data_IF_278752142285
#
_entry.id   IF_278752142285
#
_cell.length_a   1.000
_cell.length_b   1.000
_cell.length_c   1.000
_cell.angle_alpha   90.00
_cell.angle_beta   90.00
_cell.angle_gamma   90.00
#
_symmetry.space_group_name_H-M   'P 1'
#
loop_
_entity.id
_entity.type
_entity.pdbx_description
1 polymer ?
#
# COMPACT_ATOMS: atom_id res chain seq x y z
N UNK A 1 37.52 -8.58 -6.58
CA UNK A 1 36.17 -9.01 -5.36
C UNK A 1 35.74 -7.59 -6.23
N UNK A 2 34.30 -7.86 -6.57
CA UNK A 2 33.55 -7.06 -6.61
C UNK A 2 32.75 -6.36 -5.92
N UNK A 3 32.26 -5.31 -5.21
CA UNK A 3 31.61 -4.76 -4.11
C UNK A 3 30.43 -4.96 -4.34
N UNK A 4 29.60 -4.49 -3.00
CA UNK A 4 28.00 -4.71 -2.88
C UNK A 4 27.26 -4.13 -3.58
N UNK A 5 26.75 -3.41 -4.24
CA UNK A 5 25.97 -2.28 -4.50
C UNK A 5 25.06 -2.16 -3.74
N UNK A 6 25.28 -1.02 -3.14
CA UNK A 6 23.73 -0.56 -1.70
C UNK A 6 22.64 -0.32 -2.46
N UNK A 7 21.81 -0.82 -2.50
CA UNK A 7 19.96 -1.00 -3.09
C UNK A 7 19.84 0.37 -2.16
N UNK A 8 20.01 1.74 -2.85
CA UNK A 8 19.42 2.88 -2.35
C UNK A 8 17.83 2.96 -2.38
N UNK A 9 17.34 2.67 -1.41
CA UNK A 9 15.99 2.37 -1.62
C UNK A 9 15.62 4.37 -2.39
N UNK A 10 14.88 3.82 -3.28
CA UNK A 10 14.28 5.53 -4.15
C UNK A 10 13.51 6.46 -2.81
N UNK A 11 13.76 7.44 -2.07
CA UNK A 11 13.31 8.31 -1.49
C UNK A 11 11.70 8.84 -2.01
N UNK A 12 10.71 8.33 -1.71
CA UNK A 12 9.31 8.85 -1.61
C UNK A 12 9.10 10.37 -2.52
N UNK A 13 9.09 10.67 -3.10
CA UNK A 13 9.03 12.20 -4.04
C UNK A 13 7.50 12.81 -3.28
N UNK A 14 8.27 14.03 -3.13
CA UNK A 14 7.16 15.22 -2.41
C UNK A 14 5.80 15.15 -3.31
N UNK A 15 4.59 15.26 -2.91
CA UNK A 15 3.75 15.43 -3.50
C UNK A 15 3.09 16.89 -3.07
N UNK A 16 2.08 17.39 -3.87
CA UNK A 16 0.76 18.78 -3.49
C UNK A 16 0.39 17.93 -2.48
N UNK A 17 0.08 16.92 -2.40
CA UNK A 17 -1.15 16.71 -1.12
C UNK A 17 -0.20 16.21 0.18
N UNK A 18 1.13 16.06 0.08
CA UNK A 18 1.94 15.96 1.22
C UNK A 18 2.08 17.79 2.06
N UNK A 19 1.95 18.47 1.26
CA UNK A 19 1.45 20.15 1.48
C UNK A 19 0.44 20.07 2.26
N UNK A 20 -0.35 19.48 1.90
CA UNK A 20 -1.95 19.36 2.57
C UNK A 20 -2.17 18.83 3.56
N UNK A 21 -1.26 17.29 3.81
CA UNK A 21 -0.95 16.51 4.96
C UNK A 21 -0.43 17.58 6.01
N UNK A 22 0.40 18.38 5.44
CA UNK A 22 1.50 18.89 6.36
C UNK A 22 0.57 20.23 7.13
N UNK A 23 -0.25 20.61 6.20
CA UNK A 23 -1.30 21.76 6.61
C UNK A 23 -2.12 21.13 7.60
N UNK A 24 -2.97 19.95 7.34
CA UNK A 24 -4.12 19.68 8.16
C UNK A 24 -3.15 19.19 9.66
N UNK A 25 -1.59 18.50 9.87
CA UNK A 25 -1.17 17.94 11.03
C UNK A 25 -0.66 19.60 12.01
N UNK A 26 -0.41 20.98 11.58
CA UNK A 26 -0.67 21.91 11.96
C UNK A 26 -1.65 22.14 12.86
N UNK A 27 -2.86 21.43 12.46
CA UNK A 27 -4.20 22.00 13.39
C UNK A 27 -4.56 21.04 13.68
N UNK A 28 -3.91 19.75 14.18
CA UNK A 28 -3.90 18.92 15.12
C UNK A 28 -4.64 19.04 16.71
N UNK A 29 -3.72 19.84 17.09
CA UNK A 29 -4.42 20.58 18.36
C UNK A 29 -5.38 21.37 18.07
N UNK A 30 -6.66 20.78 19.09
CA UNK A 30 -7.73 21.34 19.01
C UNK A 30 -7.44 22.97 20.43
N UNK A 31 -8.01 24.14 19.94
CA UNK A 31 -8.14 25.28 20.75
C UNK A 31 -8.83 25.50 21.64
N UNK A 32 -9.09 25.45 22.85
CA UNK A 32 -9.90 25.09 24.21
C UNK A 32 -10.81 26.83 24.03
N UNK A 33 -12.17 26.37 23.87
CA UNK A 33 -12.88 27.82 23.79
C UNK A 33 -13.86 27.81 25.15
N UNK A 34 -12.99 27.25 25.78
CA UNK A 34 -12.88 27.81 27.30
C UNK A 34 -13.23 26.03 27.95
N UNK A 35 -13.65 26.49 29.29
CA UNK A 35 -14.66 24.65 29.64
C UNK A 35 -15.94 24.67 29.83
N UNK A 36 -16.44 23.78 30.02
CA UNK A 36 -18.02 23.30 30.16
C UNK A 36 -18.34 23.64 31.99
N UNK A 37 -19.60 23.84 32.06
CA UNK A 37 -19.99 23.83 33.94
C UNK A 37 -19.37 23.12 34.50
N UNK A 38 -19.34 21.43 33.69
CA UNK A 38 -18.71 20.22 33.94
C UNK A 38 -17.26 20.32 33.81
N UNK A 39 -16.80 20.92 33.75
CA UNK A 39 -15.42 21.33 33.78
C UNK A 39 -14.23 20.67 32.51
N UNK A 40 -14.92 19.94 31.39
CA UNK A 40 -14.54 19.56 30.51
C UNK A 40 -14.13 20.37 29.47
N UNK A 41 -13.14 20.81 28.87
CA UNK A 41 -12.58 21.47 27.88
C UNK A 41 -13.96 22.20 26.75
N UNK A 42 -13.90 22.69 26.35
CA UNK A 42 -14.84 22.92 25.38
C UNK A 42 -14.33 23.30 23.92
N UNK A 43 -14.95 22.33 23.15
CA UNK A 43 -14.76 22.75 21.69
C UNK A 43 -14.24 23.38 21.03
N UNK A 44 -13.71 24.51 20.04
CA UNK A 44 -14.12 25.87 19.02
C UNK A 44 -14.70 25.09 18.01
N UNK A 45 -16.07 25.23 16.99
CA UNK A 45 -16.57 24.42 16.40
C UNK A 45 -15.40 25.06 14.90
N UNK A 46 -15.11 24.45 13.82
CA UNK A 46 -14.38 24.30 12.66
C UNK A 46 -12.79 25.27 12.87
N UNK A 47 -12.13 24.78 14.46
CA UNK A 47 -10.93 25.06 14.47
C UNK A 47 -10.08 24.56 13.40
N UNK A 48 -10.36 23.19 13.41
CA UNK A 48 -9.35 22.05 12.75
C UNK A 48 -10.14 22.19 11.63
N UNK A 49 -10.38 23.35 11.10
CA UNK A 49 -11.18 23.20 9.22
C UNK A 49 -9.76 23.89 8.65
N UNK A 50 -9.47 22.85 7.94
CA UNK A 50 -8.17 23.20 6.36
C UNK A 50 -9.13 23.03 4.92
N UNK A 51 -8.76 23.99 4.41
CA UNK A 51 -9.64 24.19 3.22
C UNK A 51 -8.78 23.60 2.57
N UNK A 52 -9.95 22.32 1.15
CA UNK A 52 -8.98 21.41 0.48
C UNK A 52 -9.35 20.08 0.85
N UNK A 53 -10.23 19.04 -0.39
CA UNK A 53 -10.00 17.70 -0.65
C UNK A 53 -8.46 17.00 -1.24
N UNK A 54 -8.22 16.24 -0.81
CA UNK A 54 -7.07 15.45 -1.32
C UNK A 54 -6.83 15.33 -2.62
N UNK A 55 -5.91 16.28 -3.89
CA UNK A 55 -6.16 16.30 -5.08
C UNK A 55 -5.61 14.96 -5.45
N UNK A 56 -6.86 14.32 -6.25
CA UNK A 56 -6.54 13.08 -7.31
C UNK A 56 -5.45 13.44 -8.27
N UNK A 57 -3.68 12.76 -8.18
CA UNK A 57 -3.06 13.38 -8.77
C UNK A 57 -3.40 12.85 -10.27
N UNK A 58 -3.76 13.39 -11.14
CA UNK A 58 -3.89 13.62 -12.54
C UNK A 58 -2.11 13.65 -12.93
N UNK A 59 -1.38 12.65 -12.16
CA UNK A 59 -0.19 12.87 -13.38
C UNK A 59 0.06 11.66 -13.73
N UNK A 60 -0.10 11.57 -15.39
CA UNK A 60 0.58 11.33 -16.49
C UNK A 60 2.14 10.22 -15.62
N UNK A 61 2.09 9.31 -15.40
CA UNK A 61 2.80 8.34 -14.84
C UNK A 61 3.44 7.34 -16.27
N UNK A 62 4.36 7.61 -16.78
CA UNK A 62 4.75 7.20 -18.07
C UNK A 62 5.27 5.63 -17.59
N UNK A 63 4.34 5.23 -17.65
CA UNK A 63 4.09 3.70 -17.61
C UNK A 63 2.76 2.89 -16.91
N UNK A 64 2.82 1.35 -17.41
CA UNK A 64 1.25 0.62 -17.83
C UNK A 64 0.11 1.50 -16.63
N UNK A 65 -0.54 2.10 -16.69
CA UNK A 65 -1.62 2.49 -15.58
C UNK A 65 -2.10 1.12 -15.07
N UNK A 66 -2.18 1.61 -14.11
CA UNK A 66 -3.06 -0.30 -13.42
C UNK A 66 -3.87 0.57 -12.25
N UNK A 67 -4.66 0.07 -12.73
CA UNK A 67 -6.14 0.57 -11.55
C UNK A 67 -6.14 0.23 -10.32
N UNK A 68 -6.65 1.05 -9.55
CA UNK A 68 -6.80 0.59 -8.12
C UNK A 68 -7.87 0.66 -7.89
N UNK A 69 -8.98 0.73 -8.32
CA UNK A 69 -10.22 -0.18 -8.15
C UNK A 69 -10.24 -1.26 -7.16
N UNK A 70 -11.19 -1.42 -6.37
CA UNK A 70 -11.31 -2.83 -5.65
C UNK A 70 -11.25 -3.89 -6.50
N UNK A 71 -12.48 -3.94 -7.65
CA UNK A 71 -13.03 -5.20 -8.29
C UNK A 71 -11.34 -5.28 -9.32
N UNK A 72 -10.74 -4.63 -10.00
CA UNK A 72 -9.96 -4.54 -11.00
C UNK A 72 -8.96 -5.21 -9.94
N UNK A 73 -8.31 -5.01 -8.77
CA UNK A 73 -7.45 -5.00 -8.20
C UNK A 73 -7.78 -6.62 -7.54
N UNK A 74 -9.13 -6.80 -7.09
CA UNK A 74 -9.50 -8.68 -7.12
C UNK A 74 -9.63 -9.29 -8.09
N UNK A 75 -9.86 -8.96 -9.56
CA UNK A 75 -9.52 -9.80 -10.75
C UNK A 75 -8.22 -10.16 -11.38
N UNK A 76 -7.39 -9.20 -10.99
CA UNK A 76 -5.77 -9.38 -11.12
C UNK A 76 -5.20 -10.38 -9.98
N UNK A 77 -5.31 -10.22 -8.72
CA UNK A 77 -5.47 -11.21 -7.90
C UNK A 77 -5.66 -12.75 -8.02
N UNK A 78 -7.13 -13.02 -8.64
CA UNK A 78 -7.68 -14.24 -8.90
C UNK A 78 -6.68 -15.09 -9.95
N UNK A 79 -6.69 -13.88 -10.73
CA UNK A 79 -5.78 -14.16 -12.13
C UNK A 79 -4.37 -14.79 -11.71
N UNK A 80 -3.68 -14.23 -10.63
CA UNK A 80 -2.37 -14.28 -10.42
C UNK A 80 -2.44 -15.58 -9.83
N UNK A 81 -3.24 -15.68 -8.74
CA UNK A 81 -3.64 -17.48 -8.04
C UNK A 81 -3.95 -18.07 -8.89
N UNK A 82 -4.81 -17.76 -9.91
CA UNK A 82 -4.90 -18.96 -11.14
C UNK A 82 -3.40 -20.15 -11.86
N UNK A 83 -3.13 -18.62 -12.28
CA UNK A 83 -1.42 -18.96 -13.22
C UNK A 83 -0.06 -19.61 -12.17
N UNK A 84 -0.30 -19.13 -10.68
CA UNK A 84 0.47 -20.03 -9.43
C UNK A 84 0.14 -21.56 -9.80
N UNK A 85 -1.22 -21.26 -9.38
CA UNK A 85 -1.54 -23.03 -9.08
C UNK A 85 -1.01 -23.77 -10.70
N UNK A 86 -1.47 -22.87 -11.70
CA UNK A 86 -1.48 -23.69 -13.03
C UNK A 86 -0.49 -24.01 -13.18
N UNK A 87 1.09 -23.23 -12.93
CA UNK A 87 2.43 -23.28 -13.19
C UNK A 87 2.58 -24.43 -11.99
N UNK A 88 1.96 -25.02 -10.61
CA UNK A 88 2.48 -25.70 -9.73
C UNK A 88 1.96 -26.93 -10.31
N UNK A 89 0.62 -26.88 -10.67
CA UNK A 89 0.09 -28.69 -11.42
C UNK A 89 1.38 -28.60 -12.90
N UNK A 90 1.13 -28.07 -13.40
CA UNK A 90 2.42 -28.24 -14.94
C UNK A 90 3.73 -28.85 -14.53
N UNK A 91 4.08 -28.02 -13.31
CA UNK A 91 5.83 -28.57 -12.85
C UNK A 91 5.67 -30.09 -12.13
N UNK A 92 4.48 -30.18 -11.78
CA UNK A 92 4.28 -31.28 -10.80
C UNK A 92 4.21 -33.23 -11.37
N UNK A 93 4.12 -32.26 -12.60
CA UNK A 93 3.64 -33.47 -13.73
C UNK A 93 5.15 -34.61 -14.24
N UNK A 94 6.61 -33.83 -14.12
CA UNK A 94 8.08 -34.02 -14.49
C UNK A 94 9.01 -34.55 -13.29
N UNK A 95 8.83 -34.00 -12.49
CA UNK A 95 9.58 -34.69 -10.61
C UNK A 95 8.96 -35.55 -10.04
N UNK A 96 9.93 -37.27 -10.25
CA UNK A 96 10.40 -38.14 -9.87
C UNK A 96 9.41 -38.76 -9.41
N UNK A 97 9.11 -40.01 -10.36
CA UNK A 97 8.67 -41.24 -9.91
C UNK A 97 9.89 -42.45 -9.43
N UNK A 98 9.90 -41.69 -8.25
CA UNK A 98 11.45 -42.86 -8.29
C UNK A 98 11.62 -43.82 -8.06
N UNK A 99 11.70 -45.30 -8.56
CA UNK A 99 11.74 -46.43 -8.42
C UNK A 99 12.44 -47.14 -7.65
N UNK A 100 11.28 -47.58 -6.74
CA UNK A 100 12.12 -48.36 -5.34
C UNK A 100 13.13 -49.44 -5.74
N UNK A 101 13.71 -49.76 -6.00
CA UNK A 101 14.50 -50.89 -5.68
C UNK A 101 14.42 -51.70 -4.22
N UNK A 102 13.89 -52.55 -4.39
CA UNK A 102 13.41 -53.54 -3.14
C UNK A 102 14.39 -54.98 -3.83
N UNK A 103 15.89 -55.08 -3.05
CA UNK A 103 16.68 -55.74 -3.06
C UNK A 103 16.22 -56.83 -2.06
N UNK A 104 15.87 -57.89 -2.83
CA UNK A 104 15.61 -59.46 -1.94
C UNK A 104 16.86 -59.72 -1.79
N UNK A 105 17.27 -60.54 -0.73
CA UNK A 105 18.80 -61.45 -0.38
C UNK A 105 17.91 -62.62 0.66
#
# INVERSE_FOLDING_TARGET
SPAPQRNTAPAWRSSPNDDLVRQAERVRQPAAGGVTTSGLPRRVPRANLVPGTAQQQQQHQSGPQVSRAPDDVRGRLTNLRRGIAQGRQAGHGQTGSFPTHQQER
#
